data_IF_802504766730
#
_entry.id   IF_802504766730
#
_cell.length_a   1.000
_cell.length_b   1.000
_cell.length_c   1.000
_cell.angle_alpha   90.00
_cell.angle_beta   90.00
_cell.angle_gamma   90.00
#
_symmetry.space_group_name_H-M   'P 1'
#
loop_
_entity.id
_entity.type
_entity.pdbx_description
1 polymer ?
#
# COMPACT_ATOMS: atom_id res chain seq x y z
N UNK A 1 -29.18 -8.39 11.37
CA UNK A 1 -28.51 -7.30 11.32
C UNK A 1 -28.62 -7.07 10.30
N UNK A 2 -28.88 -5.67 9.76
CA UNK A 2 -28.97 -4.94 8.96
C UNK A 2 -27.56 -4.61 7.98
N UNK A 3 -27.90 -5.15 6.56
CA UNK A 3 -26.81 -5.11 5.95
C UNK A 3 -25.73 -3.41 5.79
N UNK A 4 -26.57 -2.31 6.02
CA UNK A 4 -25.77 -1.24 6.21
C UNK A 4 -25.07 -1.13 7.08
N UNK A 5 -24.67 -1.92 8.21
CA UNK A 5 -23.97 -1.78 9.51
C UNK A 5 -22.25 -2.20 9.32
N UNK A 6 -22.43 -3.70 8.75
CA UNK A 6 -21.41 -3.94 8.30
C UNK A 6 -20.81 -3.27 6.78
N UNK A 7 -21.30 -2.82 6.15
CA UNK A 7 -21.23 -2.32 4.62
C UNK A 7 -20.06 -0.47 5.13
N UNK A 8 -20.57 0.16 6.27
CA UNK A 8 -20.61 1.52 6.53
C UNK A 8 -19.36 1.24 7.23
N UNK A 9 -19.21 0.10 8.05
CA UNK A 9 -18.08 -0.50 8.78
C UNK A 9 -16.64 -0.51 7.67
N UNK A 10 -17.31 -1.11 6.63
CA UNK A 10 -16.43 -1.60 5.55
C UNK A 10 -15.66 -0.42 4.87
N UNK A 11 -16.77 0.62 4.35
CA UNK A 11 -16.37 1.52 3.93
C UNK A 11 -15.71 2.56 4.28
N UNK A 12 -15.78 2.45 5.83
CA UNK A 12 -14.81 3.58 6.75
C UNK A 12 -13.54 2.83 7.16
N UNK A 13 -13.56 1.57 7.24
CA UNK A 13 -11.64 0.52 7.61
C UNK A 13 -11.31 0.99 6.26
N UNK A 14 -11.92 0.78 5.11
CA UNK A 14 -10.87 0.94 3.36
C UNK A 14 -10.51 2.17 3.20
N UNK A 15 -11.63 3.33 3.80
CA UNK A 15 -11.06 4.57 3.62
C UNK A 15 -10.36 5.43 4.31
N UNK A 16 -9.78 4.71 5.81
CA UNK A 16 -8.91 5.05 6.88
C UNK A 16 -8.01 4.24 6.01
N UNK A 17 -7.70 3.04 5.76
CA UNK A 17 -6.47 2.47 5.00
C UNK A 17 -6.31 3.05 3.50
N UNK A 18 -7.03 3.27 2.99
CA UNK A 18 -6.51 4.76 1.42
C UNK A 18 -5.88 5.24 2.10
N UNK A 19 -6.49 6.54 3.21
CA UNK A 19 -5.95 7.28 4.09
C UNK A 19 -4.65 7.23 4.12
N UNK A 20 -3.99 6.06 5.03
CA UNK A 20 -3.04 5.55 5.27
C UNK A 20 -2.56 5.06 3.99
N UNK A 21 -2.42 4.52 3.23
CA UNK A 21 -1.43 4.63 1.56
C UNK A 21 -0.74 5.98 1.68
N UNK A 22 -2.03 6.64 1.01
CA UNK A 22 -1.82 7.79 0.84
C UNK A 22 -0.59 8.84 1.64
N UNK A 23 -0.86 9.23 3.16
CA UNK A 23 -0.75 9.87 4.19
C UNK A 23 1.08 9.01 4.64
N UNK A 24 1.69 7.88 4.98
CA UNK A 24 2.52 7.16 5.53
C UNK A 24 3.37 7.35 4.44
N UNK A 25 4.44 7.72 4.79
CA UNK A 25 5.95 7.78 4.00
C UNK A 25 6.63 6.78 4.66
N UNK A 26 6.55 5.64 6.17
CA UNK A 26 6.84 4.35 6.48
C UNK A 26 6.24 3.48 5.67
N UNK A 27 7.40 2.23 5.04
CA UNK A 27 6.81 1.66 3.98
C UNK A 27 5.92 0.20 4.95
N UNK A 28 6.61 0.17 6.08
CA UNK A 28 5.39 -0.83 7.30
C UNK A 28 4.22 0.14 7.31
N UNK A 29 4.18 1.19 7.75
CA UNK A 29 3.08 1.89 7.78
C UNK A 29 1.82 1.63 6.98
N UNK A 30 2.46 1.51 5.64
CA UNK A 30 1.72 1.77 3.81
C UNK A 30 1.67 0.30 3.64
N UNK A 31 1.99 -0.77 4.03
CA UNK A 31 1.73 -2.26 3.97
C UNK A 31 0.89 -2.61 5.03
N UNK A 32 0.57 -1.93 6.20
CA UNK A 32 -0.60 -2.18 7.61
C UNK A 32 -1.48 -1.53 7.21
N UNK A 33 -1.59 -0.34 6.29
CA UNK A 33 -2.62 0.14 5.72
C UNK A 33 -3.23 0.11 4.40
N UNK A 34 -2.45 -1.07 3.89
CA UNK A 34 -3.36 -2.13 2.48
C UNK A 34 -3.64 -3.53 3.38
N UNK A 35 -3.33 -3.46 4.40
CA UNK A 35 -3.96 -4.96 4.90
C UNK A 35 -5.35 -4.39 5.48
N UNK A 36 -5.46 -2.87 5.92
CA UNK A 36 -6.72 -2.92 6.88
C UNK A 36 -7.58 -2.44 5.41
N UNK A 37 -7.64 -2.05 4.44
CA UNK A 37 -8.47 -1.95 2.87
C UNK A 37 -8.42 -3.42 2.95
N UNK A 38 -7.41 -4.50 2.52
CA UNK A 38 -8.02 -6.00 2.18
C UNK A 38 -8.90 -6.71 3.60
N UNK A 39 -8.93 -6.39 4.29
CA UNK A 39 -9.84 -6.64 5.92
C UNK A 39 -11.08 -5.98 5.44
N UNK A 40 -10.93 -4.53 5.32
CA UNK A 40 -12.21 -3.96 4.50
C UNK A 40 -13.01 -5.00 3.75
N UNK A 41 -12.57 -5.17 2.50
CA UNK A 41 -12.89 -6.12 1.59
C UNK A 41 -13.75 -7.45 1.66
N UNK A 42 -12.98 -8.23 2.52
CA UNK A 42 -13.01 -9.31 3.61
C UNK A 42 -14.02 -8.94 4.48
N UNK A 43 -14.29 -7.91 4.79
CA UNK A 43 -15.74 -8.09 6.01
C UNK A 43 -17.01 -7.79 5.20
N UNK A 44 -16.71 -6.85 3.59
CA UNK A 44 -18.06 -7.13 2.94
C UNK A 44 -18.34 -8.21 2.19
N UNK A 45 -17.19 -9.07 1.87
CA UNK A 45 -17.58 -10.47 0.93
C UNK A 45 -18.26 -11.46 1.99
N UNK A 46 -18.06 -11.05 3.32
CA UNK A 46 -18.95 -12.24 4.17
C UNK A 46 -20.41 -11.53 4.76
N UNK A 47 -20.28 -10.16 4.59
CA UNK A 47 -21.61 -9.32 4.88
C UNK A 47 -22.64 -9.53 3.77
N UNK A 48 -22.05 -9.17 2.69
CA UNK A 48 -23.20 -9.76 1.38
C UNK A 48 -23.32 -11.10 1.42
N UNK A 49 -22.63 -12.77 1.53
CA UNK A 49 -22.63 -13.87 1.64
C UNK A 49 -23.93 -14.20 2.48
N UNK A 50 -23.60 -13.69 3.61
CA UNK A 50 -24.97 -14.13 4.47
C UNK A 50 -25.78 -13.20 4.67
N UNK A 51 -26.21 -12.01 3.82
CA UNK A 51 -27.47 -11.12 3.50
C UNK A 51 -28.33 -12.03 2.40
N UNK A 52 -27.01 -12.33 0.97
CA UNK A 52 -27.75 -12.76 0.26
C UNK A 52 -28.10 -14.45 0.50
N UNK A 53 -27.39 -15.18 1.00
CA UNK A 53 -27.70 -16.06 1.78
C UNK A 53 -28.99 -16.60 2.32
N UNK A 54 -29.32 -15.74 2.87
CA UNK A 54 -31.13 -15.11 3.64
C UNK A 54 -31.86 -15.26 2.88
N UNK A 55 -31.83 -14.48 1.64
CA UNK A 55 -33.07 -13.62 0.62
C UNK A 55 -32.93 -15.04 -0.55
N UNK A 56 -31.76 -15.73 -0.95
CA UNK A 56 -31.88 -16.60 -2.37
C UNK A 56 -32.42 -17.88 -1.94
N UNK A 57 -32.67 -18.40 -0.41
CA UNK A 57 -32.13 -19.87 -0.18
C UNK A 57 -31.51 -20.66 -0.92
N UNK A 58 -30.25 -20.16 -1.07
CA UNK A 58 -29.31 -20.95 -1.86
C UNK A 58 -28.19 -20.92 -0.92
N UNK A 59 -27.57 -22.20 -0.61
CA UNK A 59 -26.51 -22.67 0.16
C UNK A 59 -24.90 -22.25 -0.20
N UNK A 60 -24.49 -21.46 -1.33
CA UNK A 60 -23.42 -21.14 -2.18
C UNK A 60 -22.67 -20.23 -0.93
N UNK A 61 -21.84 -20.50 -0.39
CA UNK A 61 -21.45 -19.92 0.52
C UNK A 61 -19.93 -19.07 0.35
N UNK A 62 -20.27 -18.72 -1.50
CA UNK A 62 -19.11 -18.01 -1.97
C UNK A 62 -17.98 -16.95 -1.85
N UNK A 63 -18.83 -16.02 -0.92
CA UNK A 63 -18.37 -15.03 -0.01
C UNK A 63 -17.51 -15.04 0.76
N UNK A 64 -17.97 -16.08 1.70
CA UNK A 64 -16.36 -16.80 2.74
C UNK A 64 -15.44 -17.83 2.42
N UNK A 65 -15.89 -18.49 0.78
CA UNK A 65 -14.87 -18.73 0.71
C UNK A 65 -13.81 -18.38 0.13
N UNK A 66 -14.31 -17.14 -0.84
CA UNK A 66 -13.32 -16.23 -0.83
C UNK A 66 -12.35 -15.25 -0.12
N UNK A 67 -13.04 -15.09 0.83
CA UNK A 67 -12.66 -14.41 2.13
C UNK A 67 -11.36 -15.43 2.62
N UNK A 68 -11.49 -16.54 2.81
CA UNK A 68 -10.48 -17.61 3.36
C UNK A 68 -9.40 -17.62 2.28
N UNK A 69 -9.56 -17.53 0.78
CA UNK A 69 -8.43 -17.40 -0.45
C UNK A 69 -8.17 -15.81 0.10
N UNK A 70 -8.80 -15.09 0.19
CA UNK A 70 -7.96 -13.25 0.70
C UNK A 70 -7.10 -13.48 1.61
N UNK A 71 -7.40 -14.05 2.95
CA UNK A 71 -7.16 -13.86 4.02
C UNK A 71 -5.12 -14.75 3.74
N UNK A 72 -5.89 -15.82 3.18
CA UNK A 72 -4.22 -16.43 2.52
C UNK A 72 -3.44 -15.86 1.93
N UNK A 73 -3.74 -14.97 0.64
CA UNK A 73 -3.16 -14.18 0.07
C UNK A 73 -2.41 -13.09 0.69
N UNK A 74 -3.33 -12.22 1.81
CA UNK A 74 -2.52 -11.32 2.08
C UNK A 74 -1.65 -11.85 2.97
N UNK A 75 -1.79 -12.86 4.06
CA UNK A 75 -0.71 -13.39 4.58
C UNK A 75 0.36 -13.44 3.66
N UNK A 76 0.86 -14.03 2.64
CA UNK A 76 1.88 -14.19 1.53
C UNK A 76 2.18 -13.04 1.27
N UNK A 77 1.62 -12.16 0.92
CA UNK A 77 2.07 -10.59 0.70
C UNK A 77 2.39 -9.92 1.36
N UNK A 78 2.15 -10.09 3.11
CA UNK A 78 2.75 -9.30 4.10
C UNK A 78 4.23 -9.96 4.26
N UNK A 79 4.43 -11.56 4.22
CA UNK A 79 4.87 -12.17 4.23
C UNK A 79 6.56 -11.61 2.85
N UNK A 80 5.92 -11.78 2.07
CA UNK A 80 7.13 -10.49 0.57
C UNK A 80 7.40 -9.23 1.10
N UNK A 81 6.25 -8.38 1.59
CA UNK A 81 6.30 -6.87 1.60
C UNK A 81 7.16 -7.06 2.68
N UNK A 82 6.96 -7.03 4.12
CA UNK A 82 7.83 -7.52 5.40
C UNK A 82 9.49 -7.86 4.68
N UNK A 83 9.98 -8.78 3.75
CA UNK A 83 11.10 -9.35 3.39
C UNK A 83 11.89 -8.15 2.34
N UNK A 84 10.94 -7.46 1.29
CA UNK A 84 11.36 -6.36 0.86
C UNK A 84 11.55 -5.37 1.80
N UNK A 85 10.57 -4.65 2.86
CA UNK A 85 11.20 -3.70 3.56
C UNK A 85 12.62 -3.89 3.84
N UNK A 86 12.61 -5.34 4.68
CA UNK A 86 13.94 -5.52 5.22
C UNK A 86 14.96 -5.10 4.39
N UNK A 87 14.67 -5.79 3.55
CA UNK A 87 15.99 -6.27 2.63
C UNK A 87 16.36 -4.42 2.09
N UNK A 88 15.56 -3.86 2.26
CA UNK A 88 16.10 -2.51 1.62
C UNK A 88 16.69 -1.66 3.29
N UNK A 89 16.14 -1.89 3.99
CA UNK A 89 16.57 -1.31 5.27
C UNK A 89 17.64 -1.80 5.94
N UNK A 90 18.12 -3.25 5.63
CA UNK A 90 19.11 -3.19 5.34
C UNK A 90 20.28 -2.70 4.54
N UNK A 91 20.17 -2.71 3.58
CA UNK A 91 20.81 -1.55 2.48
C UNK A 91 20.86 -0.40 2.65
N UNK A 92 20.04 0.54 3.17
CA UNK A 92 19.72 2.08 3.14
C UNK A 92 19.63 2.47 4.61
N UNK A 93 19.49 1.49 5.85
CA UNK A 93 19.06 1.85 6.95
C UNK A 93 17.48 2.74 7.39
N UNK A 94 16.73 2.60 6.26
CA UNK A 94 15.34 3.55 6.63
C UNK A 94 14.25 2.47 5.85
N UNK A 95 13.39 2.71 6.11
CA UNK A 95 12.30 2.64 5.82
C UNK A 95 11.35 3.31 4.96
N UNK A 96 11.82 4.55 5.57
CA UNK A 96 11.23 5.75 4.28
C UNK A 96 11.38 5.68 3.11
N UNK A 97 9.81 5.62 2.34
CA UNK A 97 9.44 5.19 0.94
C UNK A 97 9.92 6.60 0.09
N UNK A 98 9.99 7.47 0.53
CA UNK A 98 10.35 9.17 -0.26
C UNK A 98 11.71 9.03 -0.41
N UNK A 99 12.75 8.59 0.67
CA UNK A 99 14.07 8.32 0.41
C UNK A 99 14.54 7.51 -0.75
N UNK A 100 13.61 6.45 -1.38
CA UNK A 100 14.03 5.40 -2.25
C UNK A 100 13.41 5.71 -3.79
N UNK A 101 14.04 7.01 -3.88
CA UNK A 101 14.14 7.65 -5.60
C UNK A 101 15.14 7.59 -6.34
N UNK A 102 16.44 6.54 -5.76
CA UNK A 102 17.22 6.74 -7.14
C UNK A 102 17.53 6.51 -8.22
N UNK A 103 15.94 5.93 -8.80
CA UNK A 103 15.81 5.61 -10.21
C UNK A 103 15.57 6.76 -10.81
N UNK A 104 14.48 7.70 -10.27
CA UNK A 104 13.85 8.96 -10.72
C UNK A 104 14.87 9.81 -11.48
N UNK A 105 14.94 9.77 -12.99
CA UNK A 105 15.59 10.88 -13.79
C UNK A 105 15.32 11.78 -12.89
N UNK A 106 16.57 12.36 -12.76
CA UNK A 106 17.34 13.58 -12.31
C UNK A 106 16.76 14.64 -13.37
N UNK A 107 15.95 15.69 -12.59
CA UNK A 107 15.73 16.92 -13.13
C UNK A 107 16.91 17.52 -13.35
N UNK A 108 17.30 17.59 -14.39
CA UNK A 108 19.03 18.55 -14.63
C UNK A 108 20.10 17.71 -15.38
N UNK A 109 19.40 16.44 -15.48
CA UNK A 109 20.06 15.43 -16.73
C UNK A 109 20.03 15.95 -18.07
N UNK A 110 20.37 17.22 -18.42
CA UNK A 110 19.88 17.44 -19.63
C UNK A 110 21.36 17.54 -20.59
N UNK A 111 21.65 16.40 -21.51
CA UNK A 111 23.42 16.49 -22.06
C UNK A 111 23.10 17.33 -22.88
N UNK A 112 22.21 18.21 -23.19
CA UNK A 112 22.23 19.42 -23.75
C UNK A 112 22.91 20.96 -23.34
N UNK A 113 23.14 20.73 -21.95
CA UNK A 113 23.28 21.70 -21.26
C UNK A 113 24.41 21.80 -20.18
N UNK A 114 26.03 22.19 -20.80
CA UNK A 114 27.00 21.69 -20.22
C UNK A 114 27.16 22.72 -19.01
N UNK A 115 27.07 21.87 -17.83
CA UNK A 115 27.00 22.35 -16.58
C UNK A 115 27.99 23.75 -16.47
N UNK A 116 27.67 24.98 -16.20
CA UNK A 116 28.29 25.64 -15.49
C UNK A 116 29.00 26.26 -14.49
N UNK A 117 29.36 24.91 -14.02
CA UNK A 117 29.48 25.29 -12.19
C UNK A 117 31.21 24.62 -12.15
N UNK A 118 32.07 24.82 -13.46
CA UNK A 118 32.89 24.59 -13.54
C UNK A 118 33.75 25.85 -13.55
N UNK A 119 34.07 27.03 -13.06
CA UNK A 119 34.44 28.46 -13.60
C UNK A 119 34.83 29.05 -12.62
N UNK A 120 34.18 28.88 -11.46
CA UNK A 120 34.31 30.06 -10.16
C UNK A 120 35.08 29.82 -9.47
N UNK A 121 35.85 28.38 -8.90
CA UNK A 121 36.95 28.78 -8.76
C UNK A 121 38.48 28.70 -8.87
N UNK A 122 38.72 29.27 -10.19
CA UNK A 122 40.04 29.88 -10.34
C UNK A 122 40.39 31.39 -11.06
N UNK A 123 39.41 31.87 -10.24
CA UNK A 123 39.49 33.24 -10.92
C UNK A 123 40.07 34.05 -9.21
N UNK A 124 39.64 33.37 -7.84
CA UNK A 124 40.04 33.75 -6.44
C UNK A 124 41.36 33.56 -6.06
N UNK A 125 42.53 33.28 -7.14
CA UNK A 125 43.56 33.67 -6.73
C UNK A 125 44.62 34.11 -7.64
N UNK A 126 43.92 35.17 -8.71
CA UNK A 126 44.58 36.26 -9.29
C UNK A 126 45.01 37.59 -8.86
#
# INVERSE_FOLDING_TARGET
MHLAYPAVLAALLFCTGLYGVLARRNAILVLMSVELMLNAVNLNLVAFDVWLSRAAKDTLHSGQALTLFTIAIAAAEIGIGLAIVLAVYRDRGTADIDRLRDTAERPGADPDHPDASGTEKAEATA
#
